data_IF_753153436993
#
_entry.id   IF_753153436993
#
_cell.length_a   1.000
_cell.length_b   1.000
_cell.length_c   1.000
_cell.angle_alpha   90.00
_cell.angle_beta   90.00
_cell.angle_gamma   90.00
#
_symmetry.space_group_name_H-M   'P 1'
#
loop_
_entity.id
_entity.type
_entity.pdbx_description
1 polymer ?
#
# COMPACT_ATOMS: atom_id res chain seq x y z
N UNK A 1 -14.07 -9.21 20.40
CA UNK A 1 -13.89 -7.99 19.36
C UNK A 1 -12.82 -6.91 19.96
N UNK A 2 -11.53 -6.60 19.19
CA UNK A 2 -10.81 -5.33 20.06
C UNK A 2 -11.65 -4.53 20.41
N UNK A 3 -11.33 -3.81 21.12
CA UNK A 3 -11.55 -2.07 21.63
C UNK A 3 -10.61 -1.27 21.93
N UNK A 4 -11.07 -0.17 21.99
CA UNK A 4 -9.83 1.03 21.89
C UNK A 4 -10.45 1.62 23.60
N UNK A 5 -9.28 1.52 24.40
CA UNK A 5 -9.74 1.30 26.10
C UNK A 5 -8.17 2.83 26.61
N UNK A 6 -8.60 3.97 26.62
CA UNK A 6 -7.58 4.62 27.55
C UNK A 6 -6.01 4.70 26.86
N UNK A 7 -6.18 5.39 25.11
CA UNK A 7 -5.58 5.21 24.06
C UNK A 7 -4.99 4.08 23.81
N UNK A 8 -5.02 2.59 24.09
CA UNK A 8 -4.63 1.56 24.02
C UNK A 8 -5.56 0.45 23.17
N UNK A 9 -5.61 -0.42 22.48
CA UNK A 9 -6.18 -1.97 21.72
C UNK A 9 -6.23 -3.01 22.92
N UNK A 10 -6.91 -2.92 23.50
CA UNK A 10 -7.92 -4.23 24.25
C UNK A 10 -8.21 -5.51 23.31
N UNK A 11 -7.75 -6.95 24.31
CA UNK A 11 -9.01 -7.85 23.77
C UNK A 11 -10.35 -8.02 24.74
N UNK A 12 -11.44 -8.87 23.96
CA UNK A 12 -12.51 -8.74 24.86
C UNK A 12 -12.94 -8.75 26.41
N UNK A 13 -11.40 -9.25 26.79
CA UNK A 13 -10.95 -9.40 28.63
C UNK A 13 -10.69 -8.39 29.12
N UNK A 14 -10.37 -7.50 28.28
CA UNK A 14 -9.51 -5.98 28.44
C UNK A 14 -8.36 -6.12 28.55
N UNK A 15 -7.32 -7.23 27.91
CA UNK A 15 -6.09 -7.43 27.94
C UNK A 15 -5.46 -6.59 27.13
N UNK A 16 -4.06 -5.81 26.87
CA UNK A 16 -3.69 -5.16 26.00
C UNK A 16 -3.48 -6.12 24.82
N UNK A 17 -3.41 -5.51 23.35
CA UNK A 17 -2.58 -6.20 22.53
C UNK A 17 -2.45 -5.10 21.38
N UNK A 18 -1.04 -5.62 21.18
CA UNK A 18 0.08 -4.71 20.22
C UNK A 18 -0.65 -5.80 18.76
N UNK A 19 -0.90 -5.06 17.55
CA UNK A 19 -1.19 -5.38 16.54
C UNK A 19 0.26 -5.50 15.67
N UNK A 20 1.08 -6.57 15.09
CA UNK A 20 2.51 -6.88 14.38
C UNK A 20 2.31 -7.74 13.36
N UNK A 21 2.73 -7.10 12.32
CA UNK A 21 2.45 -7.81 10.70
C UNK A 21 2.44 -7.04 9.61
N UNK A 22 1.52 -7.18 8.71
CA UNK A 22 2.16 -6.88 7.15
C UNK A 22 1.19 -6.79 6.66
N UNK A 23 1.46 -5.79 5.55
CA UNK A 23 0.09 -5.63 4.53
C UNK A 23 0.57 -6.86 3.38
N UNK A 24 -0.74 -7.39 2.88
CA UNK A 24 -0.54 -8.11 1.12
C UNK A 24 -0.89 -7.18 0.28
N UNK A 25 0.11 -6.00 -0.10
CA UNK A 25 -0.13 -5.51 -1.73
C UNK A 25 -0.09 -6.21 -2.33
N UNK A 26 -0.51 -6.35 -3.43
CA UNK A 26 -0.36 -7.40 -4.87
C UNK A 26 -1.47 -8.37 -4.98
N UNK A 27 -2.38 -8.33 -3.61
CA UNK A 27 -3.46 -9.62 -3.87
C UNK A 27 -4.80 -8.97 -4.17
N UNK A 28 -5.64 -8.26 -3.78
CA UNK A 28 -6.88 -7.59 -3.94
C UNK A 28 -6.79 -6.22 -3.88
N UNK A 29 -5.61 -5.92 -4.03
CA UNK A 29 -5.01 -4.30 -4.52
C UNK A 29 -3.93 -4.75 -5.03
N UNK A 30 -3.43 -4.48 -6.61
CA UNK A 30 -2.46 -4.96 -7.22
C UNK A 30 -1.32 -3.62 -7.23
N UNK A 31 0.06 -3.75 -7.65
CA UNK A 31 0.93 -2.91 -7.83
C UNK A 31 1.79 -3.26 -8.62
N UNK A 32 2.66 -2.09 -9.36
CA UNK A 32 3.07 -2.89 -10.91
C UNK A 32 4.19 -2.91 -10.46
N UNK A 33 5.58 -2.70 -8.90
CA UNK A 33 6.42 -3.14 -8.36
C UNK A 33 6.04 -4.49 -7.65
N UNK A 34 4.90 -4.81 -6.94
CA UNK A 34 4.69 -6.10 -6.17
C UNK A 34 4.64 -7.18 -6.98
N UNK A 35 3.94 -7.15 -8.18
CA UNK A 35 3.40 -7.89 -9.45
C UNK A 35 4.20 -8.00 -10.69
N UNK A 36 4.83 -7.20 -10.87
CA UNK A 36 5.87 -6.88 -12.49
C UNK A 36 5.20 -6.84 -13.56
N UNK A 37 3.60 -6.25 -13.40
CA UNK A 37 3.38 -5.81 -14.29
C UNK A 37 3.31 -3.96 -14.64
N UNK A 38 3.40 -3.28 -15.66
CA UNK A 38 3.64 -1.78 -16.11
C UNK A 38 2.20 -0.93 -15.74
N UNK A 39 2.02 0.33 -14.94
CA UNK A 39 1.25 1.05 -14.94
C UNK A 39 0.24 0.63 -13.82
N UNK A 40 -1.23 1.19 -14.16
CA UNK A 40 -2.13 1.11 -12.60
C UNK A 40 -2.65 -0.22 -13.05
N UNK A 41 -3.34 -0.99 -11.90
CA UNK A 41 -4.07 -2.35 -12.35
C UNK A 41 -4.92 -2.61 -13.51
N UNK A 42 -5.74 -1.99 -13.60
CA UNK A 42 -6.96 -1.48 -14.66
C UNK A 42 -6.82 -1.39 -15.73
N UNK A 43 -5.67 -0.98 -16.01
CA UNK A 43 -4.96 -0.50 -17.51
C UNK A 43 -3.72 -1.73 -17.51
N UNK A 44 -3.31 -2.74 -16.71
CA UNK A 44 -2.75 -4.26 -17.13
C UNK A 44 -3.74 -5.54 -17.41
N UNK A 45 -5.16 -4.94 -16.36
CA UNK A 45 -6.14 -5.92 -16.74
C UNK A 45 -6.96 -5.71 -18.14
N UNK A 46 -6.97 -4.00 -18.47
CA UNK A 46 -7.69 -4.24 -19.73
C UNK A 46 -6.36 -4.75 -21.10
N UNK A 47 -5.44 -4.67 -20.94
CA UNK A 47 -4.23 -5.08 -21.94
C UNK A 47 -4.81 -6.58 -22.08
N UNK A 48 -4.55 -7.05 -21.13
CA UNK A 48 -4.79 -8.76 -20.91
C UNK A 48 -5.74 -8.94 -21.59
N UNK A 49 -6.45 -8.45 -21.55
CA UNK A 49 -7.78 -8.69 -21.93
C UNK A 49 -8.01 -8.53 -22.99
N UNK A 50 -7.50 -7.64 -24.54
CA UNK A 50 -7.43 -7.39 -25.25
C UNK A 50 -6.85 -8.32 -25.93
N UNK A 51 -5.49 -8.51 -25.20
CA UNK A 51 -4.52 -10.18 -26.11
C UNK A 51 -4.98 -10.86 -25.74
N UNK A 52 -5.85 -11.63 -24.17
CA UNK A 52 -6.07 -13.02 -24.42
C UNK A 52 -7.19 -13.29 -24.88
N UNK A 53 -8.22 -12.23 -24.43
CA UNK A 53 -9.75 -12.23 -24.63
C UNK A 53 -10.26 -12.30 -22.97
N UNK A 54 -11.27 -11.73 -22.89
CA UNK A 54 -11.60 -11.23 -21.33
C UNK A 54 -12.03 -12.71 -20.63
N UNK A 55 -12.19 -13.81 -21.20
CA UNK A 55 -12.57 -14.68 -20.11
C UNK A 55 -10.99 -15.44 -19.81
N UNK A 56 -10.31 -15.41 -20.55
CA UNK A 56 -8.31 -16.05 -20.09
C UNK A 56 -8.01 -15.02 -19.24
N UNK A 57 -8.31 -14.00 -20.07
CA UNK A 57 -7.65 -12.34 -18.50
C UNK A 57 -8.36 -13.11 -17.52
N UNK A 58 -9.59 -12.91 -17.10
CA UNK A 58 -10.19 -13.12 -15.66
C UNK A 58 -9.77 -14.57 -14.73
N UNK A 59 -9.61 -15.93 -15.89
CA UNK A 59 -8.43 -16.67 -15.55
C UNK A 59 -7.44 -16.50 -14.54
N UNK A 60 -6.67 -15.81 -15.26
CA UNK A 60 -5.33 -15.19 -15.65
C UNK A 60 -5.05 -14.31 -13.89
N UNK A 61 -5.90 -13.68 -13.49
CA UNK A 61 -6.15 -12.78 -12.40
C UNK A 61 -6.61 -13.57 -11.46
N UNK A 62 -7.91 -14.22 -11.74
CA UNK A 62 -8.11 -15.62 -10.18
C UNK A 62 -7.14 -16.44 -10.06
N UNK A 63 -6.48 -16.83 -10.96
CA UNK A 63 -5.48 -17.76 -10.68
C UNK A 63 -4.27 -17.33 -9.93
N UNK A 64 -4.19 -16.02 -10.29
CA UNK A 64 -3.12 -14.80 -9.75
C UNK A 64 -2.86 -14.76 -8.35
N UNK A 65 -4.50 -14.37 -8.09
CA UNK A 65 -4.97 -14.26 -6.42
C UNK A 65 -4.92 -15.29 -5.83
N UNK A 66 -5.68 -16.81 -6.27
CA UNK A 66 -5.19 -17.87 -5.73
C UNK A 66 -3.96 -18.28 -5.19
N UNK A 67 -2.58 -17.99 -6.17
CA UNK A 67 -1.55 -18.46 -5.68
C UNK A 67 -0.91 -16.92 -4.90
N UNK A 68 -1.35 -16.24 -4.98
CA UNK A 68 -0.48 -15.01 -4.17
C UNK A 68 -0.53 -15.28 -2.58
N UNK A 69 -1.88 -15.37 -2.13
CA UNK A 69 -2.11 -15.77 -0.95
C UNK A 69 -2.97 -16.99 -0.48
N UNK A 70 -2.74 -17.85 -0.01
CA UNK A 70 -3.04 -18.78 0.64
C UNK A 70 -2.79 -19.84 2.26
N UNK A 71 -3.73 -20.83 2.28
CA UNK A 71 -2.92 -21.12 4.20
C UNK A 71 -1.65 -21.27 4.52
N UNK A 72 -0.74 -21.67 3.44
CA UNK A 72 0.70 -22.01 3.59
C UNK A 72 1.35 -20.63 3.80
N UNK A 73 1.07 -19.59 3.11
CA UNK A 73 1.33 -17.61 3.19
C UNK A 73 1.05 -17.68 4.78
N UNK A 74 -0.56 -17.50 4.91
CA UNK A 74 -0.81 -17.54 6.72
C UNK A 74 -0.22 -18.27 7.45
N UNK A 75 0.11 -19.29 7.19
CA UNK A 75 0.83 -20.41 8.52
C UNK A 75 1.96 -20.18 8.30
N UNK A 76 2.58 -19.38 7.23
CA UNK A 76 4.44 -18.53 7.49
C UNK A 76 4.24 -17.49 8.00
N UNK A 77 2.97 -16.05 7.91
CA UNK A 77 3.15 -15.10 8.50
C UNK A 77 2.85 -15.57 10.11
N UNK A 78 1.95 -16.38 10.40
CA UNK A 78 1.46 -16.60 11.56
C UNK A 78 3.47 -17.04 12.63
N UNK A 79 4.21 -18.04 11.57
CA UNK A 79 5.10 -18.65 12.45
C UNK A 79 6.48 -17.29 12.37
N UNK A 80 6.11 -16.60 11.52
CA UNK A 80 7.08 -15.40 12.23
C UNK A 80 6.34 -14.48 13.29
N UNK A 81 5.74 -15.29 13.71
CA UNK A 81 4.86 -14.24 15.59
C UNK A 81 3.63 -13.31 15.02
N UNK A 82 3.59 -12.61 13.78
CA UNK A 82 2.61 -11.65 13.07
C UNK A 82 1.52 -12.01 13.85
N UNK A 83 0.53 -11.18 14.21
CA UNK A 83 -1.03 -10.98 14.49
C UNK A 83 -2.39 -10.68 13.71
N UNK A 84 -1.61 -9.63 13.01
CA UNK A 84 -2.40 -9.70 12.28
C UNK A 84 -1.82 -8.91 10.65
N UNK A 85 -2.92 -9.19 9.45
CA UNK A 85 -2.60 -9.10 7.79
C UNK A 85 -3.25 -7.48 7.97
N UNK A 86 -2.53 -6.62 7.41
CA UNK A 86 -3.55 -5.91 6.37
C UNK A 86 -3.57 -6.11 4.92
N UNK A 87 -5.21 -6.27 4.40
CA UNK A 87 -6.07 -6.46 3.17
C UNK A 87 -6.17 -5.58 2.14
N UNK A 88 -5.18 -4.79 2.04
CA UNK A 88 -5.32 -3.90 0.25
C UNK A 88 -6.20 -4.66 -0.77
N UNK A 89 -7.68 -3.51 -0.75
CA UNK A 89 -8.93 -3.77 -1.34
C UNK A 89 -9.02 -2.65 -2.29
N UNK A 90 -8.84 -3.39 -3.40
CA UNK A 90 -9.51 -2.35 -4.94
C UNK A 90 -10.83 -2.43 -4.81
N UNK A 91 -11.44 -1.27 -4.73
CA UNK A 91 -13.73 -1.30 -4.43
C UNK A 91 -14.05 -1.95 -6.07
N UNK A 92 -12.90 -2.13 -7.52
CA UNK A 92 -13.60 -2.74 -8.56
C UNK A 92 -13.44 -4.11 -8.18
N UNK A 93 -13.20 -5.07 -6.94
CA UNK A 93 -13.56 -6.20 -6.71
C UNK A 93 -14.99 -6.23 -6.55
N UNK A 94 -15.59 -5.16 -6.07
CA UNK A 94 -16.73 -5.26 -5.01
C UNK A 94 -18.28 -4.41 -5.43
N UNK A 95 -17.18 -3.60 -6.66
CA UNK A 95 -18.65 -2.74 -7.19
C UNK A 95 -18.45 -2.57 -8.80
N UNK A 96 -19.12 -2.78 -9.31
CA UNK A 96 -19.39 -2.02 -11.03
C UNK A 96 -19.33 -0.93 -10.94
N UNK A 97 -18.24 -0.53 -11.97
CA UNK A 97 -18.10 0.44 -12.32
C UNK A 97 -19.29 1.79 -13.60
N UNK A 98 -19.83 0.16 -14.19
CA UNK A 98 -20.59 0.76 -16.06
C UNK A 98 -21.92 0.44 -14.92
N UNK A 99 -22.50 -0.07 -13.58
CA UNK A 99 -23.27 -0.04 -12.84
C UNK A 99 -22.93 0.24 -11.83
N UNK A 100 -23.39 1.65 -11.11
CA UNK A 100 -23.19 1.86 -10.18
C UNK A 100 -23.58 1.20 -9.28
N UNK A 101 -23.31 1.34 -7.89
CA UNK A 101 -24.04 0.47 -6.55
C UNK A 101 -24.29 -0.67 -6.71
N UNK A 102 -23.95 -1.63 -8.07
CA UNK A 102 -24.12 -3.34 -8.46
C UNK A 102 -22.62 -3.43 -7.50
N UNK A 103 -23.09 -4.98 -6.73
CA UNK A 103 -22.28 -4.74 -5.92
C UNK A 103 -21.83 -6.82 -6.87
N UNK A 104 -20.41 -7.16 -6.14
CA UNK A 104 -20.21 -8.06 -7.11
C UNK A 104 -19.55 -8.68 -6.02
N UNK A 105 -20.65 -10.06 -6.16
CA UNK A 105 -20.83 -11.20 -5.13
C UNK A 105 -19.12 -11.99 -5.56
N UNK A 106 -18.94 -12.46 -5.93
CA UNK A 106 -17.79 -13.04 -6.69
C UNK A 106 -16.38 -12.61 -5.68
N UNK A 107 -16.47 -11.20 -5.37
CA UNK A 107 -15.00 -10.36 -4.96
C UNK A 107 -14.98 -10.33 -3.35
N UNK A 108 -16.62 -10.76 -2.75
CA UNK A 108 -16.76 -10.44 -1.15
C UNK A 108 -16.69 -12.36 -1.03
N UNK A 109 -17.35 -13.28 -1.88
CA UNK A 109 -16.73 -14.38 -1.41
C UNK A 109 -15.30 -15.14 -1.50
N UNK A 110 -14.80 -14.07 -1.95
CA UNK A 110 -13.03 -14.40 -2.24
C UNK A 110 -12.62 -14.27 -0.82
N UNK A 111 -13.13 -12.45 -0.38
CA UNK A 111 -12.66 -12.21 0.95
C UNK A 111 -12.77 -12.98 1.83
N UNK A 112 -14.22 -13.29 1.94
CA UNK A 112 -14.70 -13.86 2.97
C UNK A 112 -14.07 -15.44 3.38
N UNK A 113 -13.66 -16.32 2.34
CA UNK A 113 -12.84 -17.17 2.28
C UNK A 113 -11.41 -17.00 3.40
N UNK A 114 -10.73 -15.85 2.79
CA UNK A 114 -9.70 -15.10 3.11
C UNK A 114 -9.60 -14.94 4.72
N UNK A 115 -10.73 -14.04 5.32
CA UNK A 115 -11.08 -14.07 6.23
C UNK A 115 -11.03 -15.00 7.57
N UNK A 116 -11.85 -15.75 7.05
CA UNK A 116 -11.88 -17.67 7.71
C UNK A 116 -10.91 -17.87 7.68
N UNK A 117 -9.79 -17.88 6.44
CA UNK A 117 -8.24 -18.52 6.66
C UNK A 117 -7.99 -17.75 7.58
N UNK A 118 -7.65 -16.70 7.47
CA UNK A 118 -6.79 -15.96 8.62
C UNK A 118 -7.26 -16.24 10.06
N UNK A 119 -8.49 -16.12 10.12
CA UNK A 119 -9.30 -16.47 11.85
C UNK A 119 -8.59 -18.21 12.26
N UNK A 120 -8.87 -19.05 11.37
CA UNK A 120 -7.98 -20.63 11.76
C UNK A 120 -6.77 -20.87 11.66
N UNK A 121 -5.70 -19.47 11.17
CA UNK A 121 -4.33 -19.17 11.69
C UNK A 121 -4.41 -18.48 12.81
N UNK A 122 -5.49 -18.15 13.68
CA UNK A 122 -5.40 -16.50 14.90
C UNK A 122 -4.69 -15.61 14.32
N UNK A 123 -4.60 -15.18 13.05
CA UNK A 123 -4.44 -13.80 12.24
C UNK A 123 -5.63 -12.86 12.38
N UNK A 124 -5.23 -11.69 13.26
CA UNK A 124 -6.62 -10.96 12.84
C UNK A 124 -6.25 -10.15 11.42
N UNK A 125 -7.26 -9.19 10.75
CA UNK A 125 -7.47 -9.02 9.56
C UNK A 125 -7.86 -7.40 9.86
N UNK A 126 -6.60 -6.33 8.75
CA UNK A 126 -7.48 -5.07 8.88
C UNK A 126 -7.95 -5.01 7.47
N UNK A 127 -9.27 -4.54 6.95
CA UNK A 127 -9.64 -4.69 5.63
C UNK A 127 -9.21 -3.18 5.54
N UNK A 128 -8.93 -2.36 4.36
CA UNK A 128 -8.51 -1.55 4.21
C UNK A 128 -8.46 -1.19 2.74
N UNK A 129 -9.55 0.13 2.27
CA UNK A 129 -9.96 0.20 1.41
C UNK A 129 -9.25 0.98 0.49
N UNK A 130 -7.94 0.30 -0.51
CA UNK A 130 -6.52 1.01 -0.83
C UNK A 130 -6.68 1.98 -1.57
N UNK A 131 -8.11 1.35 -2.72
CA UNK A 131 -8.49 2.52 -4.31
C UNK A 131 -10.15 2.69 -3.88
N UNK A 132 -10.90 3.64 -4.08
CA UNK A 132 -11.73 4.00 -3.65
C UNK A 132 -12.17 4.57 -5.14
N UNK A 133 -13.60 4.91 -5.15
CA UNK A 133 -14.27 5.42 -6.84
C UNK A 133 -13.52 6.70 -6.71
N UNK A 134 -13.65 6.88 -7.59
CA UNK A 134 -12.98 8.28 -8.34
C UNK A 134 -11.78 9.00 -7.90
N UNK A 135 -11.09 8.01 -7.71
CA UNK A 135 -9.60 7.85 -6.91
C UNK A 135 -9.58 8.90 -5.87
N UNK A 136 -8.79 8.80 -4.76
CA UNK A 136 -8.58 9.41 -3.22
C UNK A 136 -7.23 10.45 -3.19
N UNK A 137 -6.58 9.84 -4.18
CA UNK A 137 -4.97 10.43 -4.73
C UNK A 137 -4.73 10.50 -6.09
N UNK A 138 -3.65 10.81 -6.76
CA UNK A 138 -3.56 10.77 -7.61
C UNK A 138 -2.34 9.70 -8.34
N UNK A 139 -2.21 8.73 -7.35
CA UNK A 139 -0.99 7.53 -7.82
C UNK A 139 -1.76 6.50 -8.14
N UNK A 140 -0.48 5.40 -8.50
CA UNK A 140 -0.92 4.43 -9.30
C UNK A 140 -1.66 3.44 -8.58
N UNK A 141 -0.93 3.50 -6.80
CA UNK A 141 -1.69 2.30 -6.17
C UNK A 141 -2.73 2.76 -5.64
N UNK A 142 -3.86 3.29 -5.88
CA UNK A 142 -4.99 3.53 -6.33
C UNK A 142 -5.40 3.51 -7.12
N UNK A 143 -4.80 2.74 -7.68
CA UNK A 143 -5.25 2.50 -9.20
C UNK A 143 -5.77 3.98 -10.40
N UNK A 144 -5.13 4.65 -10.14
CA UNK A 144 -5.30 5.61 -11.16
C UNK A 144 -3.90 5.89 -11.82
N UNK A 145 -4.39 5.88 -13.28
CA UNK A 145 -3.57 6.38 -14.52
C UNK A 145 -3.67 7.74 -14.54
N UNK A 146 -4.32 8.55 -14.16
CA UNK A 146 -4.88 9.50 -14.90
C UNK A 146 -3.95 11.19 -13.89
N UNK A 147 -3.41 10.55 -12.71
CA UNK A 147 -3.12 11.75 -11.99
C UNK A 147 -4.01 12.63 -11.64
N UNK A 148 -5.45 12.37 -10.99
CA UNK A 148 -6.07 13.28 -10.61
C UNK A 148 -7.00 12.95 -9.67
N UNK A 149 -7.60 13.49 -8.79
CA UNK A 149 -8.30 13.37 -7.53
C UNK A 149 -9.82 13.41 -7.96
N UNK A 150 -10.74 12.69 -8.51
CA UNK A 150 -12.42 13.24 -8.43
C UNK A 150 -12.79 12.97 -7.29
N UNK A 151 -12.05 12.59 -6.34
CA UNK A 151 -13.42 11.67 -4.87
C UNK A 151 -14.15 12.76 -4.34
N UNK A 152 -12.91 13.52 -3.96
CA UNK A 152 -13.01 14.72 -2.95
C UNK A 152 -13.67 15.75 -3.86
N UNK A 153 -14.35 16.08 -4.87
CA UNK A 153 -15.11 16.93 -5.51
C UNK A 153 -16.58 16.60 -6.08
N UNK A 154 -16.61 15.37 -5.90
CA UNK A 154 -17.68 14.44 -6.89
C UNK A 154 -18.42 14.22 -5.58
N UNK A 155 -19.65 14.68 -5.32
CA UNK A 155 -20.42 13.35 -4.61
C UNK A 155 -20.76 11.98 -4.74
N UNK A 156 -20.93 11.60 -5.91
CA UNK A 156 -21.62 10.50 -6.57
C UNK A 156 -20.62 9.46 -6.49
N UNK A 157 -19.04 10.31 -5.97
CA UNK A 157 -17.78 8.81 -5.90
C UNK A 157 -17.90 8.37 -4.20
N UNK A 158 -17.93 9.56 -3.36
CA UNK A 158 -18.55 9.35 -2.03
C UNK A 158 -19.57 9.07 -1.71
N UNK A 159 -20.75 9.23 -2.58
CA UNK A 159 -21.84 8.10 -2.30
C UNK A 159 -22.01 6.61 -2.16
N UNK A 160 -20.93 6.62 -3.82
CA UNK A 160 -20.51 5.05 -4.18
C UNK A 160 -19.62 4.55 -3.09
N UNK A 161 -18.38 5.20 -2.09
CA UNK A 161 -17.49 5.24 -1.16
C UNK A 161 -18.74 4.26 0.04
N UNK A 162 -19.20 5.43 0.75
CA UNK A 162 -20.12 5.17 1.81
C UNK A 162 -21.04 4.25 1.71
N UNK A 163 -21.64 3.50 0.47
CA UNK A 163 -22.56 2.63 0.42
C UNK A 163 -22.24 1.79 0.26
N UNK A 164 -20.42 1.37 -0.38
CA UNK A 164 -19.83 0.14 -0.14
C UNK A 164 -19.21 -0.30 1.05
N UNK A 165 -18.98 0.70 1.95
CA UNK A 165 -18.75 0.88 3.63
C UNK A 165 -19.41 0.15 4.39
N UNK A 166 -21.02 0.35 3.99
CA UNK A 166 -21.71 0.08 4.20
C UNK A 166 -22.70 -1.30 4.01
N UNK A 167 -21.96 -2.26 2.97
CA UNK A 167 -21.78 -3.55 2.90
C UNK A 167 -20.84 -4.13 3.43
N UNK A 168 -19.37 -3.89 3.76
CA UNK A 168 -18.76 -4.09 4.05
C UNK A 168 -18.90 -4.27 5.84
N UNK A 169 -19.46 -3.41 6.58
CA UNK A 169 -20.09 -3.65 7.82
C UNK A 169 -20.97 -4.65 8.15
N UNK A 170 -21.93 -4.61 6.92
CA UNK A 170 -23.20 -5.71 7.47
C UNK A 170 -22.55 -6.89 7.03
N UNK A 171 -21.82 -7.45 6.11
CA UNK A 171 -21.18 -8.52 6.17
C UNK A 171 -20.15 -8.88 7.35
N UNK A 172 -18.91 -8.33 7.59
CA UNK A 172 -18.17 -8.99 8.41
C UNK A 172 -18.69 -8.06 10.72
N UNK A 173 -19.62 -7.51 10.12
CA UNK A 173 -20.04 -6.79 11.77
C UNK A 173 -20.29 -8.44 12.31
N UNK A 174 -19.35 -8.23 13.98
CA UNK A 174 -19.81 -9.41 15.09
C UNK A 174 -18.55 -10.21 14.20
N UNK A 175 -17.90 -10.80 13.18
CA UNK A 175 -16.79 -11.06 13.51
C UNK A 175 -15.55 -10.69 13.69
N UNK A 176 -15.17 -11.91 14.80
CA UNK A 176 -13.70 -10.81 15.46
C UNK A 176 -11.94 -11.10 15.17
N UNK A 177 -12.39 -11.44 13.61
CA UNK A 177 -10.89 -12.29 13.01
C UNK A 177 -11.33 -11.17 12.10
N UNK A 178 -11.71 -9.95 11.72
CA UNK A 178 -11.62 -8.50 11.46
C UNK A 178 -11.42 -7.66 12.69
N UNK A 179 -10.17 -7.29 12.75
CA UNK A 179 -9.65 -6.31 13.96
C UNK A 179 -10.18 -5.13 13.67
N UNK A 180 -10.67 -4.24 12.30
CA UNK A 180 -11.57 -3.77 12.07
C UNK A 180 -11.30 -2.95 9.88
N UNK A 181 -11.76 -1.60 10.16
CA UNK A 181 -12.17 -1.37 9.19
C UNK A 181 -10.67 0.29 8.70
N UNK A 182 -9.84 0.47 7.99
CA UNK A 182 -9.40 1.26 7.39
C UNK A 182 -9.98 1.96 6.61
N UNK A 183 -10.65 2.87 6.42
CA UNK A 183 -12.06 3.39 5.78
C UNK A 183 -11.12 3.88 4.30
N UNK A 184 -9.80 3.99 4.37
CA UNK A 184 -9.48 4.77 3.03
C UNK A 184 -7.69 5.03 3.53
N UNK A 185 -6.91 4.76 2.75
CA UNK A 185 -5.74 4.79 2.11
C UNK A 185 -5.26 6.09 1.50
N UNK A 186 -4.04 6.62 2.18
CA UNK A 186 -3.29 7.41 1.69
C UNK A 186 -4.28 8.78 1.34
N UNK A 187 -5.48 9.44 1.56
CA UNK A 187 -5.90 10.01 1.10
C UNK A 187 -5.58 11.82 0.39
N UNK A 188 -5.40 12.33 -0.30
CA UNK A 188 -4.93 13.69 -0.85
C UNK A 188 -6.28 14.68 -1.32
N UNK A 189 -6.42 15.39 -0.29
CA UNK A 189 -7.95 16.09 -0.59
C UNK A 189 -7.73 17.21 -1.87
N UNK A 190 -6.87 17.96 -1.87
CA UNK A 190 -6.08 19.28 -2.12
C UNK A 190 -6.10 18.83 -3.70
N UNK A 191 -5.83 17.84 -4.77
CA UNK A 191 -5.28 16.97 -5.75
C UNK A 191 -6.20 16.84 -7.12
N UNK A 192 -7.30 17.71 -7.27
CA UNK A 192 -8.82 17.11 -8.04
C UNK A 192 -7.97 17.37 -9.53
N UNK A 193 -7.33 18.34 -9.86
CA UNK A 193 -6.43 18.29 -11.42
C UNK A 193 -5.20 18.18 -11.22
N UNK A 194 -4.92 17.41 -10.08
CA UNK A 194 -3.18 16.71 -10.18
C UNK A 194 -2.18 17.21 -9.40
N UNK A 195 -1.37 17.12 -9.25
CA UNK A 195 0.15 17.88 -8.31
C UNK A 195 1.34 18.38 -9.54
N UNK A 196 1.27 19.32 -9.12
CA UNK A 196 2.48 20.29 -10.02
C UNK A 196 3.54 21.05 -8.93
N UNK A 197 3.16 21.56 -7.94
CA UNK A 197 3.51 22.50 -7.14
C UNK A 197 3.85 21.81 -5.46
N UNK A 198 4.87 22.31 -5.57
CA UNK A 198 6.03 22.20 -3.90
C UNK A 198 4.85 22.32 -2.36
N UNK A 199 4.25 23.36 -2.41
CA UNK A 199 3.06 23.32 -1.63
C UNK A 199 2.26 23.11 -1.85
N UNK A 200 1.26 22.09 -0.62
CA UNK A 200 0.46 20.90 -0.67
C UNK A 200 -0.20 21.45 0.75
N UNK A 201 -1.35 21.96 0.73
CA UNK A 201 -2.09 22.42 1.78
C UNK A 201 -3.58 21.24 1.76
N UNK A 202 -4.01 20.45 2.54
CA UNK A 202 -5.02 19.58 2.76
C UNK A 202 -5.82 20.38 2.96
N UNK A 203 -7.11 19.84 2.62
CA UNK A 203 -8.55 20.49 2.67
C UNK A 203 -9.33 19.83 4.12
N UNK A 204 -8.78 20.48 4.77
CA UNK A 204 -9.63 19.58 6.11
C UNK A 204 -11.12 19.64 6.60
N UNK A 205 -11.60 20.53 5.81
CA UNK A 205 -13.17 20.46 5.88
C UNK A 205 -13.70 19.11 5.14
N UNK A 206 -12.96 18.99 3.94
CA UNK A 206 -13.78 18.20 3.20
C UNK A 206 -13.39 16.53 3.73
N UNK A 207 -12.44 16.21 4.12
CA UNK A 207 -11.87 14.77 5.21
C UNK A 207 -12.59 14.67 6.20
N UNK A 208 -12.46 15.46 7.03
CA UNK A 208 -13.21 15.36 8.11
C UNK A 208 -15.01 15.27 7.80
N UNK A 209 -15.43 16.48 6.96
CA UNK A 209 -16.84 15.81 6.37
C UNK A 209 -17.02 14.07 5.90
N UNK A 210 -16.22 13.65 5.05
CA UNK A 210 -15.97 12.40 4.23
C UNK A 210 -15.69 11.77 5.69
N UNK A 211 -15.10 11.78 6.91
CA UNK A 211 -14.69 10.50 7.81
C UNK A 211 -15.82 10.94 8.68
N UNK A 212 -16.55 11.96 8.85
CA UNK A 212 -17.73 11.59 9.64
C UNK A 212 -19.19 11.10 9.04
N UNK A 213 -19.11 10.87 7.56
CA UNK A 213 -20.43 10.58 7.10
C UNK A 213 -19.63 9.26 6.50
N UNK A 214 -18.64 8.47 6.44
CA UNK A 214 -18.63 6.96 6.50
C UNK A 214 -18.38 6.41 7.76
N UNK A 215 -18.15 7.00 8.92
CA UNK A 215 -18.09 6.62 10.26
C UNK A 215 -19.57 6.35 11.11
N UNK A 216 -20.10 7.12 10.59
CA UNK A 216 -21.66 7.44 11.19
C UNK A 216 -22.20 6.07 10.68
N UNK A 217 -22.24 6.11 9.15
CA UNK A 217 -22.87 4.77 8.20
C UNK A 217 -22.41 3.64 8.83
N UNK A 218 -20.84 3.41 8.98
CA UNK A 218 -20.39 2.15 9.78
C UNK A 218 -20.60 1.80 10.56
N UNK A 219 -20.88 2.71 11.65
CA UNK A 219 -21.37 2.72 13.30
C UNK A 219 -23.20 2.12 13.16
N UNK A 220 -23.54 2.81 12.31
CA UNK A 220 -25.52 2.47 12.35
C UNK A 220 -25.56 0.90 12.05
N UNK A 221 -24.34 0.19 11.03
CA UNK A 221 -24.56 -1.13 10.93
C UNK A 221 -23.97 -2.01 11.90
N UNK A 222 -22.86 -1.57 12.33
CA UNK A 222 -21.35 -1.91 13.28
C UNK A 222 -21.10 -1.33 14.34
N UNK A 223 -21.31 -0.93 15.38
CA UNK A 223 -20.98 -0.59 16.51
C UNK A 223 -19.29 -0.91 17.12
N UNK A 224 -19.10 -2.19 16.83
CA UNK A 224 -18.11 -2.90 18.00
C UNK A 224 -16.97 -2.65 17.02
N UNK A 225 -16.62 -2.89 15.95
CA UNK A 225 -15.05 -2.91 15.10
C UNK A 225 -14.04 -1.77 14.85
N UNK A 226 -13.23 -1.57 15.14
CA UNK A 226 -12.29 -0.62 15.13
C UNK A 226 -12.04 0.15 14.30
N UNK A 227 -12.44 1.15 13.70
CA UNK A 227 -11.81 2.01 12.50
C UNK A 227 -10.70 2.79 12.57
N UNK A 228 -10.50 2.67 11.66
CA UNK A 228 -8.89 3.39 11.27
C UNK A 228 -8.82 4.52 10.37
N UNK A 229 -8.30 5.92 10.88
CA UNK A 229 -8.58 6.96 9.88
C UNK A 229 -7.20 7.37 9.26
N UNK A 230 -6.78 7.75 8.32
CA UNK A 230 -5.32 7.83 8.17
C UNK A 230 -5.47 9.67 7.67
N UNK A 231 -4.48 9.85 8.08
CA UNK A 231 -3.82 11.60 7.90
C UNK A 231 -4.04 11.95 6.42
N UNK A 232 -4.17 13.10 6.25
CA UNK A 232 -3.88 13.50 4.76
C UNK A 232 -2.46 13.67 4.49
N UNK A 233 -2.63 13.74 2.66
CA UNK A 233 -0.94 13.85 2.29
C UNK A 233 -0.15 12.46 2.33
N UNK A 234 -0.74 10.89 2.02
CA UNK A 234 -0.26 9.90 2.05
C UNK A 234 -0.11 9.65 3.58
N UNK A 235 -1.44 9.60 4.48
CA UNK A 235 -1.06 9.59 5.75
C UNK A 235 -0.04 10.03 6.86
N UNK A 236 0.57 11.80 5.92
CA UNK A 236 1.40 12.02 7.10
C UNK A 236 0.87 13.37 7.85
N UNK A 237 -0.07 14.24 7.24
CA UNK A 237 -0.87 15.12 7.41
C UNK A 237 -1.96 14.93 8.52
N UNK A 238 -1.93 15.26 9.96
CA UNK A 238 -3.32 14.74 10.94
C UNK A 238 -3.27 16.43 11.66
N UNK A 239 -2.71 17.43 11.57
CA UNK A 239 -2.53 19.02 12.55
C UNK A 239 -3.93 19.44 12.30
N UNK A 240 -4.85 18.97 11.27
CA UNK A 240 -6.51 20.17 10.94
C UNK A 240 -7.36 18.77 11.19
N UNK A 241 -7.25 17.48 11.44
CA UNK A 241 -8.31 16.49 11.50
C UNK A 241 -8.90 17.00 13.05
N UNK A 242 -9.85 16.61 12.80
CA UNK A 242 -10.75 17.34 13.93
C UNK A 242 -10.15 15.71 15.23
N UNK A 243 -10.26 16.14 16.69
CA UNK A 243 -10.44 15.84 17.31
C UNK A 243 -11.51 13.95 17.64
N UNK A 244 -10.94 13.28 17.96
CA UNK A 244 -11.72 11.53 18.23
C UNK A 244 -13.27 11.97 17.90
N UNK A 245 -14.06 11.46 17.40
CA UNK A 245 -15.65 12.30 17.18
C UNK A 245 -16.54 10.89 17.21
N UNK A 246 -15.93 9.53 17.84
CA UNK A 246 -16.45 8.09 17.58
C UNK A 246 -16.00 7.32 18.65
N UNK A 247 -16.11 6.50 19.10
CA UNK A 247 -15.25 5.37 20.15
C UNK A 247 -14.97 4.70 19.10
N UNK A 248 -13.93 3.45 19.64
CA UNK A 248 -13.19 2.38 18.47
C UNK A 248 -12.62 3.15 17.48
N UNK A 249 -11.75 4.48 18.00
CA UNK A 249 -10.99 5.26 16.47
C UNK A 249 -9.66 4.84 16.76
N UNK A 250 -8.67 4.49 15.59
CA UNK A 250 -7.53 4.06 15.93
C UNK A 250 -7.05 5.20 14.79
N UNK A 251 -5.53 5.75 14.53
CA UNK A 251 -5.34 6.70 13.67
C UNK A 251 -4.06 5.76 12.80
N UNK A 252 -4.04 6.17 11.57
CA UNK A 252 -3.09 5.45 10.92
C UNK A 252 -1.95 5.85 9.93
N UNK A 253 -0.98 5.90 10.16
CA UNK A 253 0.25 7.05 9.85
C UNK A 253 1.34 5.98 8.90
N UNK A 254 1.70 6.44 7.72
CA UNK A 254 2.68 6.22 6.81
C UNK A 254 4.43 6.19 7.61
N UNK A 255 4.89 5.76 7.67
CA UNK A 255 6.65 6.16 7.71
C UNK A 255 7.16 5.13 7.15
N UNK A 256 7.46 5.99 5.42
CA UNK A 256 8.52 5.82 4.93
C UNK A 256 10.49 6.56 5.50
N UNK A 257 11.26 5.96 5.54
CA UNK A 257 12.51 6.04 5.78
C UNK A 257 13.27 6.70 4.82
N UNK A 258 14.06 7.56 4.52
CA UNK A 258 14.88 7.00 3.60
C UNK A 258 16.39 6.43 3.75
N UNK A 259 16.23 5.78 5.25
CA UNK A 259 17.63 5.13 5.57
C UNK A 259 16.81 3.88 5.23
N UNK A 260 15.75 3.56 4.76
CA UNK A 260 15.19 1.89 4.38
C UNK A 260 15.33 1.65 2.95
N UNK A 261 15.85 3.01 1.94
CA UNK A 261 15.76 3.25 0.83
C UNK A 261 17.14 3.02 0.05
N UNK A 262 17.43 4.06 0.96
CA UNK A 262 19.50 4.20 0.08
C UNK A 262 19.36 5.59 -0.93
N UNK A 263 20.47 5.51 -1.50
CA UNK A 263 21.22 4.73 -1.10
C UNK A 263 22.14 5.04 -0.15
N UNK A 264 23.66 4.38 0.48
CA UNK A 264 24.59 4.99 1.39
C UNK A 264 24.46 4.25 3.04
N UNK A 265 25.57 4.31 3.79
CA UNK A 265 25.89 3.65 4.62
C UNK A 265 24.77 3.65 5.83
N UNK A 266 24.27 2.71 6.71
CA UNK A 266 23.41 2.91 8.10
C UNK A 266 23.98 1.83 8.79
N UNK A 267 24.63 2.81 10.22
CA UNK A 267 24.22 4.38 10.27
C UNK A 267 25.16 4.52 9.43
N UNK A 268 25.21 5.90 9.73
CA UNK A 268 26.33 7.42 8.92
C UNK A 268 26.59 8.25 9.62
N UNK A 269 27.69 8.96 9.69
CA UNK A 269 28.17 10.09 10.53
C UNK A 269 28.22 11.46 9.43
N UNK A 270 27.71 11.45 8.54
CA UNK A 270 27.80 12.35 7.09
C UNK A 270 27.25 13.49 7.85
N UNK A 271 27.80 14.70 7.78
CA UNK A 271 26.61 15.69 8.08
C UNK A 271 25.40 16.21 7.18
N UNK A 272 24.83 16.71 8.42
CA UNK A 272 23.20 17.04 7.91
C UNK A 272 22.38 15.82 7.72
N UNK A 273 22.57 14.67 8.14
CA UNK A 273 21.81 13.86 8.04
C UNK A 273 22.29 12.58 9.07
N UNK A 274 20.83 12.76 10.40
CA UNK A 274 21.42 11.79 11.49
C UNK A 274 20.60 10.17 10.53
N UNK A 275 21.65 8.93 10.13
CA UNK A 275 21.25 8.25 10.09
C UNK A 275 21.87 7.18 10.85
N UNK A 276 20.93 7.39 11.83
CA UNK A 276 21.19 6.41 12.90
C UNK A 276 19.43 5.99 13.57
N UNK A 277 19.77 5.31 14.46
CA UNK A 277 18.52 5.16 15.53
C UNK A 277 17.82 6.72 15.91
N UNK A 278 18.38 7.22 16.90
CA UNK A 278 18.40 8.32 17.55
C UNK A 278 17.94 9.23 15.92
N UNK A 279 18.22 9.57 14.80
CA UNK A 279 17.65 10.24 13.84
C UNK A 279 16.37 9.76 13.40
N UNK A 280 16.18 8.59 13.22
CA UNK A 280 14.44 8.11 13.45
C UNK A 280 13.79 8.37 14.21
N UNK A 281 14.71 7.93 15.04
CA UNK A 281 13.36 8.70 16.72
C UNK A 281 12.28 9.44 16.19
N UNK A 282 13.95 10.77 16.26
CA UNK A 282 13.57 12.20 16.43
C UNK A 282 12.47 12.46 14.85
N UNK A 283 12.96 12.21 13.84
CA UNK A 283 11.65 11.90 12.43
C UNK A 283 10.40 11.49 12.81
N UNK A 284 10.50 10.14 13.81
CA UNK A 284 9.10 9.60 14.26
C UNK A 284 8.00 10.42 14.97
N UNK A 285 9.06 11.02 16.60
CA UNK A 285 8.64 12.24 16.74
C UNK A 285 8.19 13.06 16.57
N UNK A 286 8.44 13.98 15.12
CA UNK A 286 8.11 14.98 14.60
C UNK A 286 6.87 14.94 14.14
N UNK A 287 6.84 13.69 13.27
CA UNK A 287 5.22 13.06 12.25
C UNK A 287 4.38 13.79 12.91
N UNK A 288 3.75 14.25 12.00
CA UNK A 288 1.95 14.75 12.69
C UNK A 288 1.30 13.42 13.28
N UNK A 289 1.63 12.30 12.64
CA UNK A 289 0.43 10.98 13.19
C UNK A 289 1.17 10.91 14.94
N UNK A 290 2.22 10.51 15.70
CA UNK A 290 2.66 10.05 16.42
C UNK A 290 2.07 11.42 17.78
N UNK A 291 2.28 13.36 16.94
CA UNK A 291 2.00 13.80 18.09
C UNK A 291 0.75 14.01 17.84
N UNK A 292 -0.81 13.80 16.65
CA UNK A 292 -2.00 13.74 16.90
C UNK A 292 -2.17 12.80 17.61
N UNK A 293 -2.25 11.48 18.06
CA UNK A 293 -2.31 10.26 18.61
C UNK A 293 -2.26 10.29 20.29
N UNK A 294 -0.44 11.19 20.53
CA UNK A 294 -0.08 11.63 21.85
C UNK A 294 -1.29 12.73 22.06
N UNK A 295 -1.71 13.64 21.43
CA UNK A 295 -2.48 14.28 21.99
C UNK A 295 -3.87 14.33 22.18
N UNK A 296 -3.97 13.19 21.39
CA UNK A 296 -5.75 13.10 21.50
C UNK A 296 -5.84 11.84 22.52
N UNK A 297 -4.85 11.39 23.05
CA UNK A 297 -4.95 9.81 23.70
C UNK A 297 -5.35 8.41 22.94
N UNK A 298 -5.00 8.42 21.90
CA UNK A 298 -5.69 7.36 20.87
C UNK A 298 -4.34 6.44 20.09
N UNK A 299 -4.94 5.21 19.86
CA UNK A 299 -3.48 4.12 19.34
C UNK A 299 -3.47 5.23 18.10
N UNK A 300 -2.02 4.98 17.92
CA UNK A 300 -1.53 5.05 16.86
C UNK A 300 -1.27 3.46 16.03
N UNK A 301 -1.80 3.52 14.52
CA UNK A 301 -1.21 2.28 13.89
C UNK A 301 -0.20 3.07 12.84
N UNK A 302 1.03 2.72 12.65
CA UNK A 302 2.06 2.35 11.48
C UNK A 302 1.63 2.13 10.17
N UNK A 303 0.81 1.92 9.59
CA UNK A 303 -0.27 1.22 8.45
C UNK A 303 1.08 0.72 7.84
N UNK A 304 1.62 2.01 7.25
CA UNK A 304 2.94 1.23 5.97
C UNK A 304 4.83 1.49 6.72
N UNK A 305 5.28 0.74 6.64
CA UNK A 305 6.74 1.21 6.44
C UNK A 305 7.20 0.13 5.79
N UNK A 306 8.97 0.43 5.83
CA UNK A 306 9.83 -0.84 4.93
C UNK A 306 10.89 0.04 4.61
N UNK A 307 11.93 -1.44 4.40
CA UNK A 307 13.26 -1.36 3.64
C UNK A 307 12.79 -1.67 2.36
N UNK A 308 13.87 -1.26 1.06
CA UNK A 308 14.15 -2.30 -0.26
C UNK A 308 15.37 -2.83 0.03
N UNK A 309 15.37 -3.48 -1.10
CA UNK A 309 16.79 -4.69 -1.04
C UNK A 309 17.03 -4.82 -2.65
N UNK A 310 16.36 -4.02 -3.86
CA UNK A 310 16.83 -4.34 -5.06
C UNK A 310 17.58 -3.47 -5.17
N UNK A 311 18.57 -2.93 -4.25
CA UNK A 311 19.62 -2.05 -4.52
C UNK A 311 20.97 -2.92 -4.42
N UNK A 312 22.12 -2.07 -3.96
CA UNK A 312 23.01 -3.11 -4.53
C UNK A 312 23.60 -3.70 -2.99
N UNK A 313 23.67 -4.74 -3.47
CA UNK A 313 23.92 -6.45 -2.57
C UNK A 313 24.70 -6.00 -1.40
N UNK A 314 25.57 -4.90 -1.28
CA UNK A 314 26.30 -4.90 -0.29
C UNK A 314 25.69 -3.61 0.71
N UNK A 315 24.44 -3.68 0.37
CA UNK A 315 23.43 -2.34 1.31
C UNK A 315 22.37 -3.08 1.88
N UNK A 316 22.58 -4.01 1.68
CA UNK A 316 21.15 -4.92 2.11
C UNK A 316 21.32 -4.87 3.85
N UNK A 317 22.41 -5.61 4.07
CA UNK A 317 22.68 -5.14 5.96
C UNK A 317 22.13 -4.41 6.39
N UNK A 318 22.19 -3.15 5.58
CA UNK A 318 22.19 -2.13 6.13
C UNK A 318 21.01 -1.27 6.07
N UNK A 319 20.11 -1.91 4.96
CA UNK A 319 18.53 -1.78 5.11
C UNK A 319 17.93 -2.78 5.90
N UNK A 320 18.20 -3.33 6.74
CA UNK A 320 18.09 -4.54 7.56
C UNK A 320 18.30 -4.09 8.86
N UNK A 321 19.26 -3.14 8.84
CA UNK A 321 19.87 -2.32 10.79
C UNK A 321 18.83 -1.07 10.43
N UNK A 322 18.65 -0.68 9.62
CA UNK A 322 17.86 1.06 9.74
C UNK A 322 16.34 0.16 9.41
N UNK A 323 16.02 -1.01 9.19
CA UNK A 323 14.25 -1.39 9.47
C UNK A 323 14.66 -1.72 11.44
N UNK A 324 15.16 -2.67 11.64
CA UNK A 324 15.61 -3.19 13.09
C UNK A 324 15.15 -2.23 13.96
N UNK A 325 16.00 -0.43 13.76
CA UNK A 325 15.84 0.55 14.63
C UNK A 325 14.05 0.92 14.37
N UNK A 326 14.02 1.11 13.40
CA UNK A 326 12.65 1.85 12.61
C UNK A 326 11.59 0.89 13.97
N UNK A 327 11.94 -0.16 13.55
CA UNK A 327 11.15 -1.35 14.41
C UNK A 327 10.39 -1.40 15.99
N UNK A 328 11.82 -1.08 16.14
CA UNK A 328 12.33 -0.77 18.00
C UNK A 328 11.93 0.42 18.16
N UNK A 329 11.68 1.57 17.39
CA UNK A 329 11.30 3.27 18.14
C UNK A 329 9.62 3.03 17.98
N UNK A 330 8.87 2.47 17.29
CA UNK A 330 7.97 2.12 16.81
C UNK A 330 7.54 1.26 18.06
N UNK A 331 8.31 0.14 19.02
CA UNK A 331 7.60 -0.48 19.97
C UNK A 331 8.07 0.13 21.37
N UNK A 332 9.17 0.89 21.09
CA UNK A 332 9.29 2.07 22.11
C UNK A 332 7.88 2.96 22.26
N UNK A 333 7.72 3.32 21.26
CA UNK A 333 6.71 4.21 21.75
C UNK A 333 5.31 3.84 22.04
N UNK A 334 5.16 2.30 21.87
CA UNK A 334 3.77 1.79 21.95
C UNK A 334 3.04 1.64 20.64
N UNK A 335 3.40 1.92 19.56
CA UNK A 335 2.61 2.25 17.37
C UNK A 335 2.23 0.68 17.68
N UNK A 336 1.34 -0.01 16.94
CA UNK A 336 1.00 -1.11 16.61
C UNK A 336 1.70 -0.96 15.29
N UNK A 337 2.20 -1.74 14.32
CA UNK A 337 2.98 -1.74 12.75
C UNK A 337 2.17 -2.55 11.89
N UNK A 338 2.07 -2.42 10.75
CA UNK A 338 2.39 -3.28 9.59
C UNK A 338 3.61 -2.62 8.12
N UNK A 339 4.20 -4.05 8.22
CA UNK A 339 5.38 -3.71 6.89
C UNK A 339 4.70 -3.81 5.50
N UNK A 340 5.32 -3.08 4.58
CA UNK A 340 4.76 -2.80 3.19
C UNK A 340 5.98 -3.44 2.79
N UNK A 341 5.99 -4.70 2.28
CA UNK A 341 5.06 -5.69 1.97
C UNK A 341 5.48 -7.26 2.50
N UNK A 342 4.14 -8.19 2.27
CA UNK A 342 4.20 -9.96 3.00
C UNK A 342 5.31 -10.25 1.30
N UNK A 343 4.64 -10.04 0.26
CA UNK A 343 4.86 -10.98 -0.86
C UNK A 343 5.38 -9.82 -2.42
N UNK A 344 6.42 -9.75 -2.82
CA UNK A 344 6.81 -9.25 -4.08
C UNK A 344 7.32 -10.01 -5.56
N UNK A 345 8.13 -9.17 -6.36
CA UNK A 345 8.83 -9.83 -7.33
C UNK A 345 10.44 -9.28 -6.96
N UNK A 346 10.76 -9.03 -5.74
CA UNK A 346 12.06 -8.81 -5.30
C UNK A 346 12.67 -7.44 -5.00
N UNK A 347 11.35 -6.82 -4.03
CA UNK A 347 11.61 -5.06 -4.42
C UNK A 347 11.83 -5.37 -2.21
N UNK A 348 10.91 -5.74 -1.59
CA UNK A 348 11.03 -5.41 -0.21
C UNK A 348 9.82 -6.39 0.62
N UNK A 349 9.72 -7.12 -0.24
CA UNK A 349 8.81 -8.33 0.49
C UNK A 349 9.59 -9.45 1.60
N UNK A 350 8.90 -9.84 2.67
CA UNK A 350 9.34 -11.24 3.18
C UNK A 350 9.16 -12.15 2.04
N UNK A 351 8.57 -12.53 1.42
CA UNK A 351 9.06 -13.34 0.36
C UNK A 351 8.86 -12.85 -0.40
N UNK A 352 10.01 -13.72 -1.73
CA UNK A 352 9.73 -12.87 -2.93
C UNK A 352 9.47 -13.83 -4.25
N UNK A 353 9.08 -13.89 -5.35
CA UNK A 353 9.31 -14.68 -6.59
C UNK A 353 10.80 -15.20 -6.66
N UNK A 354 10.64 -16.44 -6.82
CA UNK A 354 12.33 -16.60 -7.73
C UNK A 354 12.92 -16.02 -8.83
N UNK A 355 13.64 -15.32 -9.25
CA UNK A 355 14.00 -14.83 -10.08
C UNK A 355 14.01 -15.35 -11.57
N UNK A 356 14.23 -16.94 -11.01
CA UNK A 356 14.32 -18.23 -12.06
C UNK A 356 12.72 -18.51 -12.72
N UNK A 357 11.72 -18.16 -11.40
CA UNK A 357 10.59 -18.63 -11.69
C UNK A 357 9.97 -18.30 -12.84
N UNK A 358 8.87 -19.78 -13.40
CA UNK A 358 8.95 -19.33 -14.63
C UNK A 358 7.87 -18.17 -14.77
N UNK A 359 7.36 -17.49 -14.29
CA UNK A 359 6.46 -16.19 -14.42
C UNK A 359 7.88 -14.95 -13.84
N UNK A 360 8.96 -14.94 -13.46
CA UNK A 360 9.73 -13.74 -13.75
C UNK A 360 10.33 -14.13 -15.07
N UNK A 361 10.40 -15.23 -15.47
CA UNK A 361 11.04 -15.70 -17.01
C UNK A 361 10.24 -14.89 -17.52
N UNK A 362 8.90 -15.59 -17.87
CA UNK A 362 8.05 -15.16 -18.23
C UNK A 362 7.87 -13.09 -18.64
N UNK A 363 7.89 -12.60 -17.95
CA UNK A 363 7.67 -11.42 -17.93
C UNK A 363 9.16 -10.51 -18.25
N UNK A 364 10.35 -11.32 -17.88
CA UNK A 364 11.47 -10.39 -18.17
C UNK A 364 12.21 -9.35 -19.42
N UNK A 365 11.27 -10.07 -20.46
CA UNK A 365 11.24 -8.41 -21.28
C UNK A 365 10.48 -7.42 -21.18
N UNK A 366 9.28 -7.32 -20.46
CA UNK A 366 8.98 -6.09 -20.17
C UNK A 366 9.13 -5.73 -18.74
N UNK A 367 10.48 -6.29 -17.96
CA UNK A 367 10.72 -6.05 -16.73
C UNK A 367 12.29 -5.24 -17.09
N UNK A 368 12.70 -5.54 -18.05
CA UNK A 368 13.87 -4.89 -18.65
C UNK A 368 13.62 -3.64 -19.24
N UNK A 369 12.52 -3.61 -20.13
CA UNK A 369 11.91 -2.54 -20.73
C UNK A 369 11.33 -1.27 -19.24
N UNK A 370 10.87 -1.43 -18.09
CA UNK A 370 10.31 -1.17 -17.25
C UNK A 370 11.52 -0.31 -16.10
N UNK A 371 12.74 -1.10 -16.30
CA UNK A 371 14.24 -0.47 -15.69
C UNK A 371 14.51 0.36 -16.62
N UNK A 372 14.60 0.04 -18.35
CA UNK A 372 15.33 0.92 -19.12
C UNK A 372 14.77 2.12 -19.21
N UNK A 373 13.19 2.41 -19.30
CA UNK A 373 12.66 3.57 -19.26
C UNK A 373 12.58 4.12 -17.67
N UNK A 374 12.92 3.58 -16.70
CA UNK A 374 12.33 4.22 -15.50
C UNK A 374 10.95 4.07 -14.87
N UNK A 375 9.98 2.90 -15.53
CA UNK A 375 8.81 3.52 -15.49
C UNK A 375 7.97 3.39 -13.97
N UNK A 376 8.89 2.78 -13.16
CA UNK A 376 8.88 2.55 -11.37
C UNK A 376 9.42 3.92 -10.66
N UNK A 377 8.94 5.55 -11.74
CA UNK A 377 9.71 6.35 -11.00
C UNK A 377 9.85 7.31 -9.81
N UNK A 378 9.35 6.40 -8.82
CA UNK A 378 9.68 6.66 -7.43
C UNK A 378 10.92 5.72 -6.97
N UNK A 379 11.68 4.83 -7.53
CA UNK A 379 12.85 4.02 -7.02
C UNK A 379 14.21 5.08 -7.33
N UNK A 380 14.08 6.45 -6.62
CA UNK A 380 15.36 6.83 -6.64
C UNK A 380 16.45 6.79 -6.03
N UNK A 381 16.39 5.32 -5.06
CA UNK A 381 18.00 4.58 -4.90
C UNK A 381 18.44 4.19 -6.34
N UNK A 382 17.84 3.57 -7.03
CA UNK A 382 18.29 2.83 -8.18
C UNK A 382 18.95 4.22 -9.36
N UNK A 383 20.17 3.50 -9.96
CA UNK A 383 20.57 4.12 -10.94
C UNK A 383 19.35 4.94 -11.85
N UNK A 384 19.78 6.39 -12.20
CA UNK A 384 18.68 7.16 -13.33
C UNK A 384 18.81 6.71 -14.69
N UNK A 385 17.48 6.37 -15.05
CA UNK A 385 17.34 5.88 -16.21
C UNK A 385 17.82 6.97 -17.66
N UNK A 386 17.84 6.52 -19.02
CA UNK A 386 18.07 7.19 -19.93
C UNK A 386 16.68 8.33 -20.40
N UNK A 387 15.55 7.77 -20.27
CA UNK A 387 14.01 8.64 -20.29
C UNK A 387 14.21 9.54 -19.23
N UNK A 388 14.47 8.74 -18.00
CA UNK A 388 14.71 9.73 -16.51
C UNK A 388 15.51 11.65 -17.02
N UNK A 389 16.91 11.20 -17.49
CA UNK A 389 17.55 12.15 -17.80
C UNK A 389 16.46 12.82 -18.75
N UNK A 390 15.96 12.58 -20.12
CA UNK A 390 15.31 13.53 -20.67
C UNK A 390 14.14 14.17 -19.80
N UNK A 391 13.81 13.27 -19.20
CA UNK A 391 12.66 13.91 -18.47
C UNK A 391 12.80 14.95 -17.25
N UNK A 392 14.26 14.78 -17.23
CA UNK A 392 15.03 16.24 -16.24
C UNK A 392 15.14 17.36 -16.54
N UNK A 393 15.49 16.82 -18.18
CA UNK A 393 16.26 18.07 -19.18
C UNK A 393 14.72 18.70 -19.08
N UNK A 394 13.30 18.06 -19.58
CA UNK A 394 12.41 18.94 -20.05
C UNK A 394 12.04 19.20 -19.13
N UNK A 395 11.80 19.03 -17.75
CA UNK A 395 11.79 20.19 -16.69
C UNK A 395 12.74 20.79 -16.86
N UNK A 396 13.83 20.78 -16.57
CA UNK A 396 14.80 22.24 -16.40
C UNK A 396 14.25 23.27 -17.89
N UNK A 397 14.04 23.07 -19.06
CA UNK A 397 13.78 23.85 -20.16
C UNK A 397 12.32 24.08 -19.85
N UNK A 398 11.50 23.76 -18.77
CA UNK A 398 10.23 24.42 -18.53
C UNK A 398 10.41 25.35 -17.57
N UNK A 399 11.21 25.07 -16.77
CA UNK A 399 11.41 25.96 -15.24
C UNK A 399 11.98 27.56 -16.52
N UNK A 400 13.20 27.09 -16.98
CA UNK A 400 14.14 28.40 -18.11
C UNK A 400 12.97 28.53 -18.90
N UNK A 401 12.26 28.09 -19.83
CA UNK A 401 11.04 28.87 -20.35
C UNK A 401 10.18 29.89 -19.53
N UNK A 402 9.67 29.40 -18.94
CA UNK A 402 8.60 29.95 -17.94
C UNK A 402 8.91 30.92 -17.14
N UNK A 403 10.47 31.08 -16.98
CA UNK A 403 11.11 31.93 -16.09
C UNK A 403 10.38 32.17 -15.03
N UNK A 404 9.21 31.41 -14.19
CA UNK A 404 8.61 31.61 -13.10
C UNK A 404 9.20 31.52 -11.92
N UNK A 405 9.39 32.10 -10.71
CA UNK A 405 10.37 31.48 -9.28
C UNK A 405 9.58 30.93 -8.83
N UNK A 406 7.78 31.04 -8.80
CA UNK A 406 7.22 29.69 -8.01
C UNK A 406 7.37 28.42 -8.71
N UNK A 407 7.86 28.33 -9.57
CA UNK A 407 8.09 27.14 -10.26
C UNK A 407 9.11 25.98 -9.29
N UNK A 408 8.74 25.18 -8.30
CA UNK A 408 9.36 24.92 -7.62
C UNK A 408 10.15 23.43 -8.71
N UNK A 409 11.46 23.76 -8.03
CA UNK A 409 12.43 23.08 -9.64
C UNK A 409 12.40 21.03 -8.91
N UNK A 410 12.14 20.93 -7.72
CA UNK A 410 11.89 19.31 -7.28
C UNK A 410 10.73 18.48 -7.67
N UNK A 411 9.81 19.60 -7.63
CA UNK A 411 8.43 19.26 -7.89
C UNK A 411 7.83 18.76 -9.46
N UNK A 412 8.37 20.29 -9.91
CA UNK A 412 8.63 19.78 -11.13
C UNK A 412 9.42 18.77 -12.19
N UNK A 413 10.65 18.14 -11.70
CA UNK A 413 10.94 16.89 -12.02
C UNK A 413 10.41 15.94 -11.41
N UNK A 414 9.40 15.95 -10.51
CA UNK A 414 9.22 14.63 -9.43
C UNK A 414 7.71 14.33 -10.68
N UNK A 415 7.03 15.48 -10.44
CA UNK A 415 5.81 15.35 -11.09
C UNK A 415 5.61 14.89 -12.51
N UNK A 416 6.56 15.26 -13.30
CA UNK A 416 6.80 15.38 -14.93
C UNK A 416 7.25 13.83 -14.74
N UNK A 417 7.90 13.42 -13.72
CA UNK A 417 8.33 11.98 -14.25
C UNK A 417 6.94 10.75 -13.57
N UNK A 418 6.55 11.10 -12.59
CA UNK A 418 5.48 10.62 -12.56
C UNK A 418 4.51 10.43 -13.81
N UNK A 419 4.58 11.55 -14.66
CA UNK A 419 3.46 11.50 -15.92
C UNK A 419 4.04 11.18 -16.66
N UNK A 420 5.51 11.36 -16.93
CA UNK A 420 6.04 10.50 -18.55
C UNK A 420 6.16 9.16 -18.19
N UNK A 421 6.83 9.24 -17.01
CA UNK A 421 7.35 7.41 -17.01
C UNK A 421 6.18 7.04 -16.02
N UNK A 422 5.72 7.17 -15.42
CA UNK A 422 4.69 5.67 -14.02
C UNK A 422 3.50 5.63 -14.88
N UNK A 423 3.34 7.46 -15.57
CA UNK A 423 1.90 7.13 -15.95
C UNK A 423 1.90 6.67 -17.76
N UNK A 424 1.98 7.77 -18.85
CA UNK A 424 2.57 7.18 -20.20
C UNK A 424 3.37 6.60 -20.73
N UNK A 425 4.33 6.61 -20.09
CA UNK A 425 5.90 5.04 -20.67
C UNK A 425 5.02 4.10 -20.50
N UNK A 426 4.74 4.06 -18.78
CA UNK A 426 4.43 2.57 -18.11
C UNK A 426 3.13 1.93 -18.90
N UNK A 427 1.63 2.81 -19.40
CA UNK A 427 0.90 2.54 -20.29
C UNK A 427 1.03 1.89 -21.26
N UNK A 428 2.11 2.69 -22.36
CA UNK A 428 2.59 2.23 -23.24
C UNK A 428 2.95 0.69 -23.74
N UNK A 429 3.82 0.64 -22.07
CA UNK A 429 4.43 -0.83 -22.20
C UNK A 429 3.55 -2.13 -21.73
N UNK A 430 2.32 -1.87 -21.14
CA UNK A 430 1.38 -2.83 -20.29
C UNK A 430 0.56 -3.39 -21.52
N UNK A 431 0.44 -3.52 -23.31
CA UNK A 431 0.35 -4.41 -24.19
C UNK A 431 1.83 -5.00 -24.24
N UNK A 432 3.14 -4.61 -24.23
CA UNK A 432 4.01 -5.41 -24.39
C UNK A 432 4.09 -6.37 -23.00
N UNK A 433 4.32 -6.07 -21.92
CA UNK A 433 3.43 -6.94 -20.90
C UNK A 433 2.43 -8.38 -21.66
N UNK A 434 1.40 -7.96 -21.79
CA UNK A 434 0.32 -8.85 -21.88
C UNK A 434 0.77 -9.36 -23.23
N UNK A 435 1.16 -9.25 -23.73
CA UNK A 435 1.75 -9.90 -25.45
C UNK A 435 2.99 -10.93 -25.11
N UNK A 436 3.47 -11.31 -24.08
CA UNK A 436 4.23 -12.07 -23.54
C UNK A 436 3.23 -13.54 -22.85
N UNK A 437 1.71 -13.21 -22.93
CA UNK A 437 1.30 -14.45 -22.34
C UNK A 437 0.75 -14.92 -23.70
N UNK A 438 0.77 -14.33 -24.63
CA UNK A 438 -0.08 -14.33 -25.93
C UNK A 438 0.12 -16.57 -26.68
N UNK A 439 -0.86 -16.70 -26.44
CA UNK A 439 -1.09 -18.46 -26.87
C UNK A 439 -0.85 -19.32 -26.00
N UNK A 440 -0.55 -18.62 -24.57
CA UNK A 440 -0.33 -20.16 -23.77
C UNK A 440 -1.70 -20.61 -23.45
N UNK A 441 -1.87 -21.75 -23.07
CA UNK A 441 -3.08 -22.45 -22.69
C UNK A 441 -3.48 -21.83 -21.50
N UNK A 442 -4.74 -21.92 -20.84
CA UNK A 442 -4.86 -22.19 -19.46
C UNK A 442 -4.04 -22.55 -18.55
N UNK A 443 -3.72 -24.17 -19.14
CA UNK A 443 -2.97 -24.77 -18.23
C UNK A 443 -1.29 -24.42 -17.93
N UNK A 444 -1.05 -23.73 -18.84
CA UNK A 444 0.56 -23.13 -18.86
C UNK A 444 0.23 -22.01 -18.30
N UNK A 445 -0.26 -21.05 -18.56
CA UNK A 445 -0.68 -19.99 -17.39
C UNK A 445 -0.84 -20.24 -15.79
N UNK A 446 -1.65 -21.40 -15.45
CA UNK A 446 -1.76 -21.65 -14.28
C UNK A 446 -0.40 -21.82 -13.68
N UNK A 447 0.48 -23.25 -14.32
CA UNK A 447 0.99 -23.72 -14.32
C UNK A 447 2.07 -22.49 -13.59
N UNK A 448 2.58 -21.86 -14.59
CA UNK A 448 3.44 -20.60 -14.36
C UNK A 448 2.97 -19.33 -13.21
N UNK A 449 1.58 -19.13 -13.14
CA UNK A 449 1.15 -18.56 -11.84
C UNK A 449 1.88 -19.03 -10.94
N UNK A 450 1.55 -20.50 -10.88
CA UNK A 450 2.26 -21.44 -9.71
C UNK A 450 3.56 -20.29 -8.70
N UNK A 451 4.12 -20.13 -9.74
CA UNK A 451 5.56 -19.11 -8.96
C UNK A 451 5.05 -18.35 -7.90
N UNK A 452 3.86 -17.41 -7.88
CA UNK A 452 3.34 -17.10 -6.66
C UNK A 452 3.42 -18.13 -5.80
N UNK A 453 3.14 -19.78 -5.67
CA UNK A 453 2.35 -19.96 -4.10
C UNK A 453 3.93 -20.43 -3.73
N UNK A 454 3.57 -19.64 -2.04
CA UNK A 454 4.43 -20.09 -0.95
C UNK A 454 5.75 -20.85 -1.11
N UNK A 455 5.47 -22.17 -1.57
CA UNK A 455 6.39 -23.08 -1.55
C UNK A 455 7.63 -23.07 -2.78
N UNK A 456 7.27 -22.06 -3.41
CA UNK A 456 7.75 -21.90 -5.04
C UNK A 456 8.92 -20.40 -5.03
N UNK A 457 8.52 -19.34 -3.32
CA UNK A 457 9.20 -18.38 -3.51
C UNK A 457 10.05 -18.72 -2.29
N UNK A 458 10.92 -17.76 -2.11
CA UNK A 458 12.05 -17.24 -1.83
C UNK A 458 11.64 -16.46 -0.49
N UNK A 459 11.96 -17.21 0.45
CA UNK A 459 12.44 -16.02 2.24
C UNK A 459 13.48 -14.91 2.22
N UNK A 460 12.94 -14.08 2.10
CA UNK A 460 14.09 -12.53 2.85
C UNK A 460 14.55 -13.33 4.39
N UNK A 461 15.12 -14.15 4.75
CA UNK A 461 15.89 -14.68 5.38
C UNK A 461 16.34 -13.13 6.55
N UNK A 462 16.88 -12.70 6.52
CA UNK A 462 17.40 -11.21 7.26
C UNK A 462 16.16 -10.59 7.93
N UNK A 463 14.88 -10.30 6.71
CA UNK A 463 14.22 -9.41 7.12
C UNK A 463 12.84 -9.88 8.40
N UNK A 464 12.75 -11.44 7.92
CA UNK A 464 12.20 -12.57 8.45
C UNK A 464 12.62 -12.80 9.97
N UNK A 465 13.63 -12.36 10.18
CA UNK A 465 14.67 -12.71 11.61
C UNK A 465 14.78 -11.12 12.43
N UNK A 466 14.48 -10.16 11.60
CA UNK A 466 14.27 -8.86 12.50
C UNK A 466 12.80 -8.81 12.92
N UNK A 467 11.88 -9.36 11.81
CA UNK A 467 10.34 -9.11 12.06
C UNK A 467 10.22 -10.21 13.37
N UNK A 468 11.00 -11.15 13.48
CA UNK A 468 10.53 -12.23 14.64
C UNK A 468 11.21 -11.81 15.88
N UNK A 469 11.93 -11.17 15.96
CA UNK A 469 12.53 -10.58 17.53
C UNK A 469 11.73 -9.70 17.84
N UNK A 470 11.58 -8.76 16.71
CA UNK A 470 10.24 -7.43 17.65
C UNK A 470 8.63 -8.25 17.81
N UNK A 471 8.14 -9.25 17.29
CA UNK A 471 6.54 -10.01 16.91
C UNK A 471 6.82 -10.66 18.72
N UNK A 472 8.16 -11.51 19.07
CA UNK A 472 8.26 -12.01 20.39
C UNK A 472 7.99 -11.00 21.57
N UNK A 473 8.14 -9.78 21.94
CA UNK A 473 7.89 -8.80 22.49
C UNK A 473 6.64 -9.04 22.91
N UNK A 474 6.67 -8.62 24.36
CA UNK A 474 5.50 -8.58 25.13
C UNK A 474 4.26 -7.39 24.48
N UNK A 475 2.98 -7.16 24.44
CA UNK A 475 2.20 -6.29 23.99
C UNK A 475 2.28 -4.70 24.86
#
# INVERSE_FOLDING_TARGET
MLQVKNGRVVDGSGRPVRLRGTCVGGWMNMENFIDGYPAAEHSARAALAEVLGPAKAQFFFDRLLDHFLADDDLAFIRRCGANVVRLPLNYRHFESDVEPFRYLEAGFARLDRMVEACGRQGLYVILDLHAVQGWQNTDWHCDNANRISLFWRMPHFQDRFVALWEEMARRYRGNATVAGYNVMNEPVTNTPDGRFGSQYTPDWAVINAVYRRVVEAIRAIDPEHIIFLEGDYYSNRFAGLEAPFADNLVYSSHNYSACGFGPGSYPSNAPGKPWDRAGQREAFLTHEGPQYARKHNVPLWVGEFGSVYNGPAEEVPDRLRALDDQIDVFEEWGAHWTTWTYKDVGVMGWVTLDPESDYMQAIADSQRVKRELGTDAWTTWLPVSRAGLIVRELARCIEEVANDPEIDPASNRRHLADAALACYAASLVAPLWARQFRGMSEERIDAMLQSFAFKNCRVNQGLVEVIGKHTARPA
#
